data_IF_317383881800
#
_entry.id   IF_317383881800
#
_cell.length_a   1.000
_cell.length_b   1.000
_cell.length_c   1.000
_cell.angle_alpha   90.00
_cell.angle_beta   90.00
_cell.angle_gamma   90.00
#
_symmetry.space_group_name_H-M   'P 1'
#
loop_
_entity.id
_entity.type
_entity.pdbx_description
1 polymer ?
#
# COMPACT_ATOMS: atom_id res chain seq x y z
N UNK A 1 -0.52 74.43 -22.98
CA UNK A 1 -1.85 75.67 -24.14
C UNK A 1 -1.52 75.71 -25.44
N UNK A 2 -2.39 75.14 -26.27
CA UNK A 2 -2.86 76.07 -27.69
C UNK A 2 -1.74 74.88 -28.75
N UNK A 3 -2.26 74.15 -29.97
CA UNK A 3 -3.15 74.26 -30.44
C UNK A 3 -3.16 72.76 -31.69
N UNK A 4 -4.31 71.90 -31.92
CA UNK A 4 -4.09 71.10 -32.69
C UNK A 4 -3.56 71.55 -34.44
N UNK A 5 -3.15 71.05 -35.05
CA UNK A 5 -2.69 71.43 -36.08
C UNK A 5 -3.18 69.86 -37.28
N UNK A 6 -4.07 69.83 -37.91
CA UNK A 6 -4.67 68.68 -38.71
C UNK A 6 -3.87 68.53 -40.02
N UNK A 7 -3.42 67.44 -40.63
CA UNK A 7 -2.73 66.95 -41.77
C UNK A 7 -3.33 65.96 -42.32
N UNK A 8 -4.30 66.29 -43.27
CA UNK A 8 -5.17 65.40 -44.51
C UNK A 8 -4.47 64.51 -45.39
N UNK A 9 -4.29 63.69 -45.48
CA UNK A 9 -4.67 63.12 -46.73
C UNK A 9 -2.99 63.01 -47.78
N UNK A 10 -2.94 61.18 -48.36
CA UNK A 10 -3.12 60.33 -49.15
C UNK A 10 -2.80 59.52 -49.46
N UNK A 11 -3.48 58.48 -49.36
CA UNK A 11 -2.99 57.08 -49.67
C UNK A 11 -2.28 56.52 -51.15
N UNK A 12 -1.33 56.02 -50.67
CA UNK A 12 -0.62 55.35 -51.56
C UNK A 12 -0.31 54.00 -51.50
N UNK A 13 -0.85 53.51 -51.85
CA UNK A 13 -1.13 51.16 -52.13
C UNK A 13 0.33 50.69 -52.42
N UNK A 14 0.96 50.43 -51.54
CA UNK A 14 2.02 49.90 -51.41
C UNK A 14 1.44 48.03 -51.94
N UNK A 15 1.36 47.51 -53.26
CA UNK A 15 1.45 46.38 -53.72
C UNK A 15 3.25 45.61 -52.97
N UNK A 16 3.00 44.84 -52.04
CA UNK A 16 4.15 43.50 -51.82
C UNK A 16 3.89 42.56 -51.56
N UNK A 17 3.96 41.20 -52.12
CA UNK A 17 4.29 39.89 -51.63
C UNK A 17 3.64 38.87 -50.41
N UNK A 18 3.09 38.33 -50.66
CA UNK A 18 2.08 37.52 -50.22
C UNK A 18 3.10 36.71 -49.39
N UNK A 19 3.89 36.82 -48.51
CA UNK A 19 5.02 35.97 -47.67
C UNK A 19 3.84 34.67 -47.31
N UNK A 20 4.20 33.29 -47.68
CA UNK A 20 3.32 32.13 -47.34
C UNK A 20 4.35 32.20 -45.60
N UNK A 21 4.01 32.14 -44.47
CA UNK A 21 4.04 31.66 -43.34
C UNK A 21 4.11 29.94 -43.57
N UNK A 22 4.80 29.23 -42.96
CA UNK A 22 5.16 27.83 -43.09
C UNK A 22 4.14 27.46 -41.79
N UNK A 23 2.80 26.74 -41.95
CA UNK A 23 2.01 26.08 -40.87
C UNK A 23 3.35 25.12 -40.80
N UNK A 24 3.23 25.42 -39.27
CA UNK A 24 3.48 24.06 -38.39
C UNK A 24 2.35 23.01 -38.12
N UNK A 25 2.31 21.85 -39.20
CA UNK A 25 1.56 21.22 -39.17
C UNK A 25 1.71 20.45 -37.83
N UNK A 26 0.79 20.57 -36.91
CA UNK A 26 0.55 19.38 -36.16
C UNK A 26 0.51 18.06 -36.34
N UNK A 27 1.71 16.97 -35.97
CA UNK A 27 1.25 15.58 -36.32
C UNK A 27 -0.17 15.44 -35.90
N UNK A 28 -1.56 15.23 -36.53
CA UNK A 28 -2.13 14.65 -36.50
C UNK A 28 -1.83 12.71 -36.50
N UNK A 29 -1.80 12.87 -35.11
CA UNK A 29 -1.84 11.31 -34.67
C UNK A 29 -3.17 10.23 -35.44
N UNK A 30 -2.54 9.66 -36.74
CA UNK A 30 -3.94 9.00 -37.04
C UNK A 30 -4.04 7.46 -35.94
N UNK A 31 -5.46 7.96 -35.99
CA UNK A 31 -6.38 6.97 -34.56
C UNK A 31 -6.45 5.54 -35.47
N UNK A 32 -4.92 5.09 -35.15
CA UNK A 32 -5.13 3.65 -36.19
C UNK A 32 -5.70 2.89 -34.24
N UNK A 33 -7.08 2.90 -33.83
CA UNK A 33 -7.61 1.62 -33.43
C UNK A 33 -6.78 -0.04 -33.84
N UNK A 34 -5.49 -0.14 -32.78
CA UNK A 34 -4.95 -1.34 -33.38
C UNK A 34 -5.93 -1.83 -31.64
N UNK A 35 -6.41 -3.00 -32.12
CA UNK A 35 -6.55 -3.85 -30.66
C UNK A 35 -5.38 -4.26 -30.38
N UNK A 36 -4.82 -3.98 -28.60
CA UNK A 36 -3.91 -4.20 -28.37
C UNK A 36 -4.66 -4.21 -26.86
N UNK A 37 -4.56 -5.60 -26.14
CA UNK A 37 -4.99 -6.64 -24.97
C UNK A 37 -6.16 -5.62 -23.97
N UNK A 38 -7.79 -5.66 -23.72
CA UNK A 38 -8.46 -5.75 -23.05
C UNK A 38 -9.13 -7.05 -22.31
N UNK A 39 -7.47 -7.51 -21.82
CA UNK A 39 -7.41 -8.50 -20.96
C UNK A 39 -7.00 -8.13 -19.16
N UNK A 40 -8.39 -6.81 -19.24
CA UNK A 40 -8.58 -6.23 -17.71
C UNK A 40 -8.85 -8.02 -17.26
N UNK A 41 -8.08 -9.00 -16.51
CA UNK A 41 -9.22 -9.97 -15.71
C UNK A 41 -9.79 -9.64 -14.54
N UNK A 42 -11.43 -10.09 -14.72
CA UNK A 42 -12.00 -9.62 -13.99
C UNK A 42 -11.80 -10.08 -12.30
N UNK A 43 -12.27 -9.11 -11.86
CA UNK A 43 -11.79 -9.47 -10.50
C UNK A 43 -12.99 -10.08 -9.86
N UNK A 44 -12.76 -11.61 -9.11
CA UNK A 44 -13.12 -12.58 -8.61
C UNK A 44 -12.90 -12.82 -7.05
N UNK A 45 -14.33 -12.60 -6.34
CA UNK A 45 -14.34 -12.65 -4.66
C UNK A 45 -14.72 -14.47 -4.56
N UNK A 46 -14.23 -14.62 -4.32
CA UNK A 46 -14.42 -16.25 -3.69
C UNK A 46 -14.86 -16.32 -1.84
N UNK A 47 -15.92 -17.10 -1.89
CA UNK A 47 -16.09 -16.81 0.00
C UNK A 47 -15.73 -18.60 0.78
N UNK A 48 -15.16 -19.09 -0.39
CA UNK A 48 -14.56 -20.41 0.56
C UNK A 48 -13.08 -20.24 0.66
N UNK A 49 -12.45 -20.67 1.58
CA UNK A 49 -11.03 -21.27 2.10
C UNK A 49 -10.49 -22.13 0.65
N UNK A 50 -9.31 -22.11 0.26
CA UNK A 50 -8.58 -22.94 -0.49
C UNK A 50 -7.81 -23.80 0.21
N UNK A 51 -7.50 -24.84 -0.38
CA UNK A 51 -6.48 -26.06 0.45
C UNK A 51 -5.38 -25.44 1.03
N UNK A 52 -4.89 -24.83 -0.32
CA UNK A 52 -3.72 -24.29 0.03
C UNK A 52 -3.82 -22.93 0.73
N UNK A 53 -3.94 -22.36 0.95
CA UNK A 53 -4.23 -21.53 1.97
C UNK A 53 -4.53 -22.08 3.56
N UNK A 54 -3.01 -21.64 4.32
CA UNK A 54 -2.92 -22.27 5.35
C UNK A 54 -2.79 -21.23 6.26
N UNK A 55 -2.70 -21.97 7.55
CA UNK A 55 -1.87 -21.24 8.99
C UNK A 55 -1.11 -20.74 9.13
N UNK A 56 -0.03 -19.85 9.15
CA UNK A 56 1.36 -20.07 9.23
C UNK A 56 2.17 -20.68 10.64
N UNK A 57 1.36 -20.54 11.81
CA UNK A 57 1.47 -21.63 13.17
C UNK A 57 1.90 -23.12 12.51
N UNK A 58 1.41 -23.74 11.74
CA UNK A 58 1.48 -25.04 10.76
C UNK A 58 2.85 -25.26 9.94
N UNK A 59 3.22 -23.58 9.71
CA UNK A 59 4.51 -23.88 8.33
C UNK A 59 5.60 -23.64 9.71
N UNK A 60 5.27 -22.18 10.53
CA UNK A 60 6.80 -21.61 11.20
C UNK A 60 5.81 -21.80 12.80
N UNK A 61 6.64 -22.25 13.82
CA UNK A 61 6.26 -21.79 15.25
C UNK A 61 7.47 -20.50 15.57
N UNK A 62 8.25 -19.96 14.94
CA UNK A 62 9.05 -19.53 15.21
C UNK A 62 8.95 -17.87 14.96
N UNK A 63 7.10 -17.55 14.78
CA UNK A 63 6.68 -16.20 13.75
C UNK A 63 5.79 -16.02 15.23
N UNK A 64 5.90 -14.55 15.87
CA UNK A 64 4.88 -14.37 16.59
C UNK A 64 3.73 -13.51 15.77
N UNK A 65 2.32 -14.43 16.12
CA UNK A 65 0.82 -13.63 15.39
C UNK A 65 -0.21 -12.85 16.48
N UNK A 66 0.49 -11.55 15.78
CA UNK A 66 -0.78 -10.43 16.50
C UNK A 66 -1.44 -10.12 15.49
N UNK A 67 -2.73 -10.50 15.10
CA UNK A 67 -3.66 -9.43 14.17
C UNK A 67 -4.55 -8.43 14.75
N UNK A 68 -4.00 -7.72 14.17
CA UNK A 68 -4.32 -6.50 14.79
C UNK A 68 -5.69 -6.10 14.79
N UNK A 69 -6.58 -6.58 13.62
CA UNK A 69 -7.79 -6.63 13.51
C UNK A 69 -8.73 -7.13 13.80
N UNK A 70 -8.00 -8.54 15.00
CA UNK A 70 -9.11 -8.85 15.45
C UNK A 70 -9.10 -8.90 17.09
N UNK A 71 -8.70 -7.72 17.01
CA UNK A 71 -8.81 -6.55 18.39
C UNK A 71 -9.07 -4.83 18.48
N UNK A 72 -9.90 -4.84 19.27
CA UNK A 72 -10.01 -3.12 19.31
C UNK A 72 -8.79 -1.89 18.68
N UNK A 73 -7.41 -2.35 19.21
CA UNK A 73 -6.67 -1.58 18.97
C UNK A 73 -6.05 -1.42 17.86
N UNK A 74 -6.60 -1.04 16.85
CA UNK A 74 -6.33 -0.74 15.21
C UNK A 74 -7.11 0.58 14.82
N UNK A 75 -6.65 1.20 13.77
CA UNK A 75 -7.27 2.48 13.26
C UNK A 75 -9.20 2.45 13.26
N UNK A 76 -9.76 1.46 13.27
CA UNK A 76 -11.27 1.58 13.04
C UNK A 76 -11.72 1.64 14.85
N UNK A 77 -10.62 1.37 15.87
CA UNK A 77 -10.61 1.60 17.40
C UNK A 77 -12.04 0.15 17.87
N UNK A 78 -12.09 -0.73 17.20
CA UNK A 78 -12.87 -1.74 17.07
C UNK A 78 -12.37 -3.23 16.20
N UNK A 79 -12.65 -4.58 17.22
CA UNK A 79 -12.42 -5.68 16.29
C UNK A 79 -13.36 -5.83 14.67
N UNK A 80 -12.17 -5.87 13.84
CA UNK A 80 -12.70 -5.55 12.52
C UNK A 80 -13.64 -6.65 11.84
N UNK A 81 -14.75 -6.47 11.42
CA UNK A 81 -15.37 -7.79 10.55
C UNK A 81 -14.80 -8.84 9.77
N UNK A 82 -15.10 -9.93 9.61
CA UNK A 82 -13.86 -10.75 9.06
C UNK A 82 -13.04 -11.55 9.97
N UNK A 83 -12.51 -10.71 10.71
CA UNK A 83 -11.59 -11.39 11.81
C UNK A 83 -12.64 -11.84 13.28
N UNK A 84 -12.13 -13.21 13.29
CA UNK A 84 -12.97 -13.89 14.37
C UNK A 84 -11.69 -14.57 15.49
N UNK A 85 -10.66 -14.56 14.94
CA UNK A 85 -9.43 -14.99 15.61
C UNK A 85 -8.30 -14.77 15.43
N UNK A 86 -7.55 -15.16 16.22
CA UNK A 86 -6.04 -14.28 16.24
C UNK A 86 -5.17 -15.38 15.11
N UNK A 87 -5.44 -15.58 14.24
CA UNK A 87 -4.97 -16.50 13.10
C UNK A 87 -4.59 -16.14 11.76
N UNK A 88 -3.36 -16.44 11.49
CA UNK A 88 -2.49 -15.21 9.76
C UNK A 88 -2.99 -16.76 9.02
N UNK A 89 -3.63 -16.48 8.22
CA UNK A 89 -3.75 -17.10 6.69
C UNK A 89 -2.65 -16.42 5.77
N UNK A 90 -2.16 -17.07 5.10
CA UNK A 90 -1.27 -17.59 4.30
C UNK A 90 -1.47 -18.33 3.27
N UNK A 91 -1.37 -18.56 1.46
CA UNK A 91 -0.98 -18.62 0.60
C UNK A 91 0.08 -19.40 0.96
N UNK A 92 0.23 -20.89 0.58
CA UNK A 92 1.21 -21.85 1.00
C UNK A 92 2.70 -21.48 0.54
N UNK A 93 2.83 -21.08 -0.64
CA UNK A 93 4.27 -20.37 -0.91
C UNK A 93 4.28 -19.13 -0.12
N UNK A 94 3.83 -18.16 0.15
CA UNK A 94 3.82 -16.70 0.95
C UNK A 94 4.14 -17.40 2.50
N UNK A 95 3.44 -18.47 3.01
CA UNK A 95 3.87 -19.11 4.18
C UNK A 95 5.03 -19.09 4.38
N UNK A 96 5.56 -20.59 3.54
CA UNK A 96 6.92 -21.06 3.19
C UNK A 96 7.79 -19.73 3.01
N UNK A 97 8.07 -19.01 2.30
CA UNK A 97 9.14 -18.01 1.89
C UNK A 97 8.95 -17.11 3.58
N UNK A 98 8.08 -16.73 4.06
CA UNK A 98 8.05 -16.51 5.35
C UNK A 98 8.63 -16.89 6.32
N UNK A 99 8.59 -18.32 6.18
CA UNK A 99 9.65 -18.99 7.26
C UNK A 99 10.82 -18.89 7.45
N UNK A 100 11.31 -18.89 5.71
CA UNK A 100 12.49 -18.54 5.51
C UNK A 100 12.99 -17.14 5.79
N UNK A 101 11.91 -16.19 5.84
CA UNK A 101 12.52 -14.56 6.32
C UNK A 101 12.69 -15.20 8.02
N UNK A 102 12.04 -16.01 8.35
CA UNK A 102 11.97 -16.15 10.14
C UNK A 102 13.54 -16.68 10.46
N UNK A 103 13.90 -17.50 9.58
CA UNK A 103 15.38 -18.41 9.85
C UNK A 103 16.33 -17.20 9.78
N UNK A 104 16.15 -16.30 8.61
CA UNK A 104 16.98 -15.41 8.13
C UNK A 104 17.37 -14.45 9.48
N UNK A 105 15.67 -13.80 10.04
CA UNK A 105 16.11 -13.07 11.06
C UNK A 105 16.62 -13.30 12.32
N UNK A 106 16.16 -14.94 12.64
CA UNK A 106 16.61 -15.34 13.47
C UNK A 106 18.09 -15.56 13.75
N UNK A 107 18.79 -15.99 12.58
CA UNK A 107 20.31 -16.20 12.88
C UNK A 107 21.16 -14.75 12.98
N UNK A 108 20.98 -13.26 12.94
CA UNK A 108 20.78 -12.15 13.11
C UNK A 108 19.91 -11.50 14.63
N UNK A 109 19.82 -12.87 15.78
CA UNK A 109 19.72 -12.29 16.78
C UNK A 109 18.09 -11.17 16.66
N UNK A 110 17.40 -11.73 15.45
CA UNK A 110 16.11 -11.12 15.49
C UNK A 110 14.61 -12.21 15.57
N UNK A 111 13.28 -11.86 15.59
CA UNK A 111 12.11 -12.40 15.58
C UNK A 111 11.19 -11.66 14.88
N UNK A 112 10.18 -12.75 13.59
CA UNK A 112 9.12 -12.20 13.27
C UNK A 112 7.79 -11.78 14.18
N UNK A 113 7.26 -10.79 13.81
CA UNK A 113 5.65 -10.08 14.53
C UNK A 113 4.87 -10.07 13.39
N UNK A 114 3.81 -10.78 13.10
CA UNK A 114 3.11 -10.62 11.89
C UNK A 114 2.12 -10.07 12.04
N UNK A 115 1.61 -8.78 12.11
CA UNK A 115 0.41 -7.74 12.23
C UNK A 115 -1.25 -7.85 11.78
N UNK A 116 -1.07 -8.22 10.20
CA UNK A 116 -2.01 -8.78 9.18
C UNK A 116 -1.75 -9.81 7.85
N UNK A 117 -2.48 -10.77 8.07
CA UNK A 117 -1.75 -11.69 6.79
C UNK A 117 -2.93 -11.71 5.50
N UNK A 118 -3.90 -12.41 5.63
CA UNK A 118 -5.18 -12.85 4.58
C UNK A 118 -5.74 -11.87 5.33
N UNK A 119 -6.79 -11.19 4.48
CA UNK A 119 -7.44 -10.20 4.76
C UNK A 119 -8.84 -10.55 4.45
N UNK A 120 -9.86 -10.89 5.02
CA UNK A 120 -11.20 -10.91 4.15
C UNK A 120 -11.77 -9.51 3.04
N UNK A 121 -12.51 -10.02 1.92
CA UNK A 121 -12.79 -8.77 1.18
C UNK A 121 -14.10 -7.68 2.23
N UNK A 122 -14.86 -8.36 2.84
CA UNK A 122 -14.99 -7.71 3.61
C UNK A 122 -14.78 -6.36 4.64
N UNK A 123 -14.12 -6.98 5.19
CA UNK A 123 -12.88 -6.27 5.61
C UNK A 123 -12.31 -4.85 4.98
N UNK A 124 -12.12 -5.18 3.88
CA UNK A 124 -11.55 -3.86 2.82
C UNK A 124 -13.16 -3.13 2.49
N UNK A 125 -13.53 -4.08 2.36
CA UNK A 125 -15.20 -2.97 2.44
C UNK A 125 -15.76 -2.13 3.81
N UNK A 126 -15.30 -3.22 4.78
CA UNK A 126 -15.45 -2.15 6.19
C UNK A 126 -14.97 -0.78 6.38
N UNK A 127 -13.41 -1.12 5.94
CA UNK A 127 -12.21 -0.05 5.59
C UNK A 127 -12.43 1.29 5.25
N UNK A 128 -13.43 0.79 3.70
CA UNK A 128 -13.60 1.46 2.91
C UNK A 128 -14.93 2.47 3.81
N UNK A 129 -16.13 1.89 3.84
CA UNK A 129 -16.82 2.35 4.78
C UNK A 129 -16.35 3.36 6.19
N UNK A 130 -15.88 2.84 6.92
CA UNK A 130 -14.96 3.86 7.95
C UNK A 130 -14.48 4.91 7.65
N UNK A 131 -13.59 4.51 6.13
CA UNK A 131 -13.03 6.07 5.69
C UNK A 131 -13.90 6.85 5.42
N UNK A 132 -14.69 6.47 4.75
CA UNK A 132 -15.80 7.44 4.04
C UNK A 132 -16.42 8.34 5.17
N UNK A 133 -16.87 7.85 6.41
CA UNK A 133 -17.78 7.98 7.44
C UNK A 133 -16.44 9.65 8.11
N UNK A 134 -16.56 10.53 7.81
CA UNK A 134 -16.03 11.61 8.18
C UNK A 134 -16.61 12.18 9.54
N UNK A 135 -17.33 11.59 10.41
CA UNK A 135 -17.88 11.93 11.63
C UNK A 135 -17.23 10.97 12.72
N UNK A 136 -16.89 10.00 12.01
CA UNK A 136 -16.08 8.99 13.28
C UNK A 136 -14.67 9.67 13.12
N UNK A 137 -14.13 10.18 14.59
CA UNK A 137 -12.67 10.94 14.55
C UNK A 137 -12.04 10.39 15.50
N UNK A 138 -12.61 9.03 16.34
CA UNK A 138 -11.94 9.09 17.38
C UNK A 138 -10.11 8.27 17.39
N UNK A 139 -9.93 7.65 16.72
CA UNK A 139 -8.87 7.18 16.08
C UNK A 139 -7.95 8.11 15.49
N UNK A 140 -8.25 9.38 15.00
CA UNK A 140 -7.23 10.37 14.15
C UNK A 140 -5.81 10.96 14.40
N UNK A 141 -6.20 10.80 16.01
CA UNK A 141 -4.64 11.53 17.02
C UNK A 141 -3.55 10.21 16.30
N UNK A 142 -3.85 8.76 16.85
CA UNK A 142 -2.92 8.05 16.75
C UNK A 142 -3.09 7.21 15.18
N UNK A 143 -3.47 7.01 14.54
CA UNK A 143 -3.01 6.63 13.41
C UNK A 143 -3.42 7.55 11.83
N UNK A 144 -3.81 8.75 12.27
CA UNK A 144 -4.07 9.70 10.86
C UNK A 144 -4.03 10.84 11.40
N UNK A 145 -3.06 11.53 12.24
CA UNK A 145 -2.87 12.91 12.83
C UNK A 145 -2.62 13.92 11.70
N UNK A 146 -2.42 13.65 10.20
CA UNK A 146 -2.11 14.98 9.40
C UNK A 146 -2.68 14.67 8.19
N UNK A 147 -4.11 13.88 8.29
CA UNK A 147 -4.52 13.28 7.21
C UNK A 147 -5.91 13.80 7.61
N UNK A 148 -7.09 14.09 6.18
CA UNK A 148 -8.31 13.51 6.99
C UNK A 148 -8.71 12.65 6.66
N UNK A 149 -10.00 11.76 7.25
CA UNK A 149 -10.34 10.39 6.94
C UNK A 149 -10.68 10.16 5.38
N UNK A 150 -11.22 11.11 4.51
CA UNK A 150 -11.14 11.57 2.96
C UNK A 150 -9.82 11.00 2.50
N UNK A 151 -9.02 10.87 3.11
CA UNK A 151 -7.48 10.74 2.36
C UNK A 151 -7.31 9.41 2.21
N UNK A 152 -7.62 9.00 3.45
CA UNK A 152 -6.72 7.80 3.09
C UNK A 152 -7.04 6.63 2.46
N UNK A 153 -7.87 7.05 1.66
CA UNK A 153 -8.29 6.00 0.10
C UNK A 153 -7.31 6.14 -1.15
N UNK A 154 -6.26 7.42 -0.77
CA UNK A 154 -5.39 7.76 -1.40
C UNK A 154 -4.44 6.80 -1.62
N UNK A 155 -4.08 5.52 -1.31
CA UNK A 155 -3.27 4.97 -0.96
C UNK A 155 -2.89 3.74 0.42
N UNK A 156 -3.46 4.59 1.41
CA UNK A 156 -3.62 3.45 2.54
C UNK A 156 -4.55 2.41 2.64
N UNK A 157 -5.90 3.01 2.31
CA UNK A 157 -7.12 2.24 2.40
C UNK A 157 -7.40 2.19 0.77
N UNK A 158 -7.24 0.75 0.60
CA UNK A 158 -7.95 0.08 -1.03
C UNK A 158 -9.22 -0.77 -0.60
N UNK A 159 -9.83 -0.68 -1.52
CA UNK A 159 -10.98 -1.03 -1.88
C UNK A 159 -10.78 -2.65 -2.41
N UNK A 160 -10.04 -3.26 -3.08
CA UNK A 160 -9.55 -4.23 -3.28
C UNK A 160 -7.58 -4.54 -2.94
N UNK A 161 -8.15 -4.99 -1.75
CA UNK A 161 -6.15 -5.13 -0.98
C UNK A 161 -5.69 -6.37 -1.45
N UNK A 162 -4.27 -6.48 -1.47
CA UNK A 162 -3.50 -7.44 -1.53
C UNK A 162 -3.81 -8.58 -1.18
N UNK A 163 -3.64 -8.00 0.33
CA UNK A 163 -4.29 -9.37 1.99
C UNK A 163 -5.76 -9.91 1.70
N UNK A 164 -6.40 -9.87 0.40
CA UNK A 164 -7.46 -10.06 -0.05
C UNK A 164 -7.15 -11.58 -0.69
N UNK A 165 -5.42 -11.68 -1.12
CA UNK A 165 -5.09 -12.60 -2.80
C UNK A 165 -4.49 -13.60 -1.53
N UNK A 166 -4.19 -13.29 -0.05
CA UNK A 166 -3.29 -14.07 0.99
C UNK A 166 -1.97 -14.49 0.72
N UNK A 167 -1.61 -13.20 -0.25
CA UNK A 167 0.21 -13.46 -0.20
C UNK A 167 0.70 -12.23 0.41
N UNK A 168 -0.06 -11.33 0.79
CA UNK A 168 0.51 -10.43 1.44
C UNK A 168 0.27 -10.27 3.04
N UNK A 169 1.86 -9.50 4.03
CA UNK A 169 1.70 -9.66 4.92
C UNK A 169 1.95 -8.08 5.23
N UNK A 170 1.42 -8.24 6.26
CA UNK A 170 2.20 -6.97 7.14
C UNK A 170 2.64 -7.41 8.86
N UNK A 171 4.35 -6.69 9.11
CA UNK A 171 4.95 -7.53 9.95
C UNK A 171 6.16 -6.21 10.46
N UNK A 172 6.73 -6.61 11.47
CA UNK A 172 7.85 -6.13 11.90
C UNK A 172 8.65 -7.17 12.18
N UNK A 173 9.91 -6.97 12.74
CA UNK A 173 11.38 -7.35 13.52
C UNK A 173 11.20 -6.76 15.11
N UNK A 174 11.33 -8.28 15.89
CA UNK A 174 11.38 -8.26 16.93
C UNK A 174 12.80 -8.05 17.96
N UNK A 175 13.32 -7.70 19.00
CA UNK A 175 14.41 -7.93 19.25
C UNK A 175 14.45 -7.82 20.95
N UNK A 176 15.21 -8.67 21.87
CA UNK A 176 15.05 -9.08 23.07
C UNK A 176 15.82 -7.37 23.76
N UNK A 177 14.80 -7.38 24.97
CA UNK A 177 15.46 -6.45 25.42
C UNK A 177 16.62 -6.75 26.58
N UNK A 178 17.11 -5.51 27.30
CA UNK A 178 18.03 -6.13 28.34
C UNK A 178 17.24 -7.04 29.72
N UNK A 179 15.93 -7.38 29.27
CA UNK A 179 15.30 -8.03 30.37
C UNK A 179 15.29 -9.59 29.92
N UNK A 180 15.87 -9.80 28.45
CA UNK A 180 15.75 -11.14 27.66
C UNK A 180 13.60 -11.19 26.93
N UNK A 181 12.95 -9.70 26.97
CA UNK A 181 11.38 -9.98 26.60
C UNK A 181 11.52 -10.01 25.10
N UNK A 182 11.06 -10.01 23.67
CA UNK A 182 10.96 -9.65 22.64
C UNK A 182 10.20 -8.27 22.38
N UNK A 183 10.62 -7.52 22.12
CA UNK A 183 9.90 -6.34 21.76
C UNK A 183 10.20 -5.45 20.61
N UNK A 184 9.02 -5.21 19.30
CA UNK A 184 9.23 -4.32 18.44
C UNK A 184 9.86 -3.32 18.36
N UNK A 185 11.00 -3.60 17.06
CA UNK A 185 11.97 -2.73 17.20
C UNK A 185 11.87 -0.92 16.41
N UNK A 186 12.24 -0.42 17.15
CA UNK A 186 11.61 1.39 16.04
C UNK A 186 11.99 1.38 14.95
N UNK A 187 10.90 1.92 14.66
CA UNK A 187 10.72 2.03 12.90
C UNK A 187 10.63 3.33 12.70
N UNK A 188 10.12 4.12 13.37
CA UNK A 188 9.90 5.40 13.33
C UNK A 188 8.55 6.30 13.03
N UNK A 189 7.67 4.76 12.80
CA UNK A 189 6.35 5.06 12.91
C UNK A 189 5.25 3.78 12.98
N UNK A 190 4.50 4.34 14.20
CA UNK A 190 3.49 2.94 14.29
C UNK A 190 3.24 2.14 13.12
N UNK A 191 2.68 0.35 13.09
CA UNK A 191 1.93 0.45 11.91
C UNK A 191 0.73 0.50 12.30
N UNK A 192 -0.17 0.78 10.95
CA UNK A 192 -1.05 1.31 10.28
C UNK A 192 -0.82 3.08 10.70
N UNK A 193 -0.20 3.69 11.24
CA UNK A 193 0.21 5.34 10.58
C UNK A 193 -0.05 5.52 9.57
N UNK A 194 -1.24 6.14 9.06
CA UNK A 194 -1.10 7.03 7.65
C UNK A 194 -0.75 8.38 7.37
N UNK A 195 0.69 7.87 7.10
CA UNK A 195 1.24 9.23 7.25
C UNK A 195 2.65 8.47 6.37
N UNK A 196 2.91 10.15 5.96
CA UNK A 196 4.28 10.34 5.11
C UNK A 196 5.61 10.11 5.82
N UNK A 197 5.24 9.84 7.34
CA UNK A 197 6.66 9.01 8.02
C UNK A 197 6.69 7.07 7.87
N UNK A 198 5.30 6.78 7.45
CA UNK A 198 5.47 5.42 6.71
C UNK A 198 5.88 4.46 5.68
N UNK A 199 6.24 5.96 5.04
CA UNK A 199 6.91 5.78 3.39
C UNK A 199 8.17 5.00 3.59
N UNK A 200 8.30 4.38 3.21
CA UNK A 200 9.59 3.20 3.00
C UNK A 200 10.73 4.06 3.28
N UNK A 201 10.81 5.11 2.82
CA UNK A 201 12.12 5.85 2.28
C UNK A 201 12.00 7.13 2.60
N UNK A 202 11.26 7.21 3.90
CA UNK A 202 10.77 8.53 4.00
C UNK A 202 12.36 9.60 4.78
N UNK A 203 11.80 10.51 4.99
CA UNK A 203 13.26 11.81 5.27
C UNK A 203 13.28 12.07 6.49
N UNK A 204 11.86 11.48 7.48
CA UNK A 204 11.32 12.51 8.85
C UNK A 204 12.02 11.51 9.56
N UNK A 205 12.69 10.02 9.55
CA UNK A 205 13.06 9.36 10.52
C UNK A 205 14.33 9.19 10.72
N UNK A 206 14.67 8.84 12.06
CA UNK A 206 16.55 8.62 12.38
C UNK A 206 17.70 7.96 11.21
N UNK A 207 18.72 7.73 11.29
CA UNK A 207 19.25 6.89 10.47
C UNK A 207 19.04 5.23 11.30
N UNK A 208 19.07 5.10 12.47
CA UNK A 208 18.21 3.59 12.96
C UNK A 208 17.03 3.16 12.70
N UNK A 209 16.10 4.17 12.77
CA UNK A 209 15.09 3.71 11.88
C UNK A 209 15.22 3.39 10.88
N UNK A 210 15.84 3.64 9.79
CA UNK A 210 16.10 3.88 8.45
C UNK A 210 16.92 2.44 8.05
N UNK A 211 18.09 2.23 9.22
CA UNK A 211 18.45 1.03 9.00
C UNK A 211 17.63 -0.50 9.28
N UNK A 212 16.49 -0.31 10.68
CA UNK A 212 15.64 -1.05 10.64
C UNK A 212 14.89 -1.65 9.49
N UNK A 213 14.12 -0.55 9.14
CA UNK A 213 13.39 -0.74 7.92
C UNK A 213 13.84 -1.36 6.76
N UNK A 214 15.39 -0.76 6.19
CA UNK A 214 16.26 -1.58 5.22
C UNK A 214 16.53 -3.32 5.55
N UNK A 215 16.91 -3.25 7.18
CA UNK A 215 16.78 -4.55 7.44
C UNK A 215 15.42 -5.70 7.35
N UNK A 216 14.37 -4.45 7.86
CA UNK A 216 13.22 -5.84 6.94
C UNK A 216 13.08 -6.08 5.53
N UNK A 217 13.11 -5.00 5.18
CA UNK A 217 13.00 -4.59 3.48
C UNK A 217 13.62 -5.99 2.80
N UNK A 218 15.48 -6.11 3.03
CA UNK A 218 16.38 -6.70 2.41
C UNK A 218 16.29 -7.73 2.84
N UNK A 219 15.18 -8.62 4.09
CA UNK A 219 15.15 -10.13 4.85
C UNK A 219 13.69 -10.85 3.83
N UNK A 220 12.81 -9.65 3.90
CA UNK A 220 11.71 -9.89 2.66
C UNK A 220 11.92 -9.93 1.73
N UNK A 221 12.89 -8.89 1.03
CA UNK A 221 13.35 -9.02 -0.98
C UNK A 221 13.99 -10.43 -0.66
N UNK A 222 14.79 -11.02 -0.21
CA UNK A 222 15.34 -12.33 -0.14
C UNK A 222 14.82 -13.09 -0.19
N UNK A 223 13.59 -13.23 0.00
CA UNK A 223 12.09 -14.52 -0.04
C UNK A 223 11.41 -14.03 -1.30
N UNK A 224 11.70 -13.14 -1.76
CA UNK A 224 10.56 -12.92 -3.21
C UNK A 224 9.52 -11.73 -2.54
N UNK A 225 9.42 -11.52 -1.76
CA UNK A 225 8.53 -10.41 -1.29
C UNK A 225 9.13 -8.59 -2.00
N UNK A 226 8.03 -8.00 -2.43
CA UNK A 226 8.18 -6.79 -2.70
C UNK A 226 7.48 -5.90 -1.72
N UNK A 227 8.11 -4.95 -1.41
CA UNK A 227 7.41 -3.54 -0.37
C UNK A 227 6.98 -3.17 -0.95
N UNK A 228 5.84 -2.22 0.03
CA UNK A 228 4.92 -1.37 -0.57
C UNK A 228 5.61 0.17 -0.15
N UNK A 229 5.25 1.34 -1.28
CA UNK A 229 6.18 2.65 -0.92
C UNK A 229 6.05 3.24 0.19
N UNK A 230 4.54 3.06 0.49
CA UNK A 230 3.80 3.93 1.04
C UNK A 230 3.74 3.43 2.92
N UNK A 231 3.82 2.03 2.72
CA UNK A 231 3.67 1.58 4.13
C UNK A 231 5.12 0.68 4.58
N UNK A 232 6.34 1.07 5.06
CA UNK A 232 7.26 0.61 5.87
C UNK A 232 7.12 -1.40 6.11
N UNK A 233 5.74 -1.94 6.54
CA UNK A 233 5.24 -3.05 7.38
C UNK A 233 4.80 -3.61 5.93
N UNK A 234 4.54 -3.25 5.02
CA UNK A 234 3.83 -4.15 4.03
C UNK A 234 4.63 -5.08 2.74
N UNK A 235 4.33 -5.72 2.54
CA UNK A 235 4.61 -7.18 1.46
C UNK A 235 3.99 -7.59 0.97
N UNK A 236 4.10 -7.76 0.01
CA UNK A 236 3.72 -8.93 -1.23
C UNK A 236 4.25 -9.94 -2.03
N UNK A 237 4.19 -11.25 -1.81
CA UNK A 237 5.07 -12.28 -2.57
C UNK A 237 4.88 -11.91 -4.21
N UNK A 238 5.86 -11.74 -4.96
CA UNK A 238 6.03 -11.62 -6.26
C UNK A 238 5.15 -12.38 -6.96
N UNK A 239 5.22 -13.52 -7.47
CA UNK A 239 4.80 -14.89 -7.92
C UNK A 239 3.64 -15.26 -7.36
N UNK A 240 2.47 -14.59 -7.11
CA UNK A 240 1.15 -15.10 -6.45
C UNK A 240 0.53 -16.10 -7.15
N UNK A 241 -0.11 -16.98 -6.38
CA UNK A 241 -0.91 -17.76 -6.75
C UNK A 241 -2.11 -17.62 -7.51
N UNK A 242 -2.52 -16.14 -6.52
CA UNK A 242 -4.36 -15.85 -6.98
C UNK A 242 -3.71 -14.35 -7.32
N UNK A 243 -3.49 -13.79 -8.43
CA UNK A 243 -3.25 -12.76 -8.69
C UNK A 243 -4.17 -11.21 -8.87
N UNK A 244 -5.08 -11.87 -9.17
CA UNK A 244 -6.95 -11.60 -9.81
C UNK A 244 -7.88 -12.14 -8.86
N UNK A 245 -7.93 -12.87 -7.50
CA UNK A 245 -8.62 -13.41 -6.91
C UNK A 245 -8.58 -13.29 -5.57
N UNK A 246 -9.46 -12.49 -5.11
CA UNK A 246 -9.90 -11.79 -3.33
C UNK A 246 -10.93 -12.66 -2.88
N UNK A 247 -10.28 -13.25 -2.15
CA UNK A 247 -11.45 -14.01 -0.83
C UNK A 247 -12.06 -13.47 -0.01
N UNK A 248 -12.98 -14.30 0.51
CA UNK A 248 -14.18 -13.43 1.57
C UNK A 248 -14.38 -14.70 2.82
N UNK A 249 -13.81 -15.39 2.85
CA UNK A 249 -13.71 -16.17 4.17
C UNK A 249 -13.02 -15.60 5.39
N UNK A 250 -13.82 -15.78 6.29
CA UNK A 250 -13.50 -15.46 7.65
C UNK A 250 -12.36 -15.76 8.28
N UNK A 251 -11.58 -15.09 8.42
CA UNK A 251 -10.58 -15.86 9.49
C UNK A 251 -11.14 -16.07 10.92
N UNK A 252 -10.88 -17.37 11.15
CA UNK A 252 -11.56 -18.37 11.73
C UNK A 252 -10.64 -19.43 12.87
#
# INVERSE_FOLDING_TARGET
MKTKVLVTLNCVLLLSCAGTEPQKTQPQALLNNSAADQSQGQIRIETKKPADIVELTTVSRQIQVEMAYAFADNFTGRPVPGYQANHCYLQQKAAQALAQVAIQAGRLGYQLQVLDCYRPQRTSDYFMRWAADASDQKTKAAYYPRLNKADLNQGYIAAHSGHSRASTVDLTLLRKNAAGQWQPIDMGGAYDLFDPISHLNSSAISTTQKANRLLLKDLMQQQGFVPYELEWWHFTLQNESYPTTYFDFVVN
#
